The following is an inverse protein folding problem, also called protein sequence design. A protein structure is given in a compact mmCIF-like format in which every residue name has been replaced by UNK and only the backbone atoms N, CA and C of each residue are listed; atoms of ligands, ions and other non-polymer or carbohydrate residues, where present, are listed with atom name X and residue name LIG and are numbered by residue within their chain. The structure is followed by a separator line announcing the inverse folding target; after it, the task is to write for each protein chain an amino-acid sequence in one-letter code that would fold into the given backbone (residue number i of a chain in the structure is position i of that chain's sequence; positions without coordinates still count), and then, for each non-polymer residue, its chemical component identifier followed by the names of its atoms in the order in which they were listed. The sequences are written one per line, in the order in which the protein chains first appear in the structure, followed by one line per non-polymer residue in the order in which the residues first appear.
data_IF_818886432835
#
_entry.id   IF_818886432835
#
_cell.length_a   1.000
_cell.length_b   1.000
_cell.length_c   1.000
_cell.angle_alpha   90.00
_cell.angle_beta   90.00
_cell.angle_gamma   90.00
#
_symmetry.space_group_name_H-M   'P 1'
#
loop_
_entity.id
_entity.type
_entity.pdbx_description
1 polymer ?
#
# COMPACT_ATOMS: atom_id res chain seq x y z
N UNK A 1 -1.46 -15.13 -21.52
CA UNK A 1 -1.15 -15.43 -20.54
C UNK A 1 -0.17 -14.21 -20.84
N UNK A 2 -0.72 -12.71 -19.05
CA UNK A 2 0.43 -12.05 -19.05
C UNK A 2 1.79 -12.24 -18.54
N UNK A 3 2.97 -11.89 -19.25
CA UNK A 3 4.27 -12.24 -18.70
C UNK A 3 4.13 -11.61 -17.24
N UNK A 4 4.53 -12.75 -16.21
CA UNK A 4 5.04 -12.28 -14.47
C UNK A 4 5.94 -11.24 -15.09
N UNK A 5 5.69 -10.05 -14.01
CA UNK A 5 6.72 -8.71 -13.57
C UNK A 5 7.56 -9.12 -13.01
N UNK A 6 8.94 -8.81 -13.69
CA UNK A 6 10.30 -9.38 -13.17
C UNK A 6 11.16 -8.03 -12.44
N UNK A 7 11.82 -8.42 -11.38
CA UNK A 7 12.82 -7.10 -10.83
C UNK A 7 13.21 -6.76 -12.46
N UNK A 8 14.12 -6.97 -13.41
CA UNK A 8 15.02 -6.88 -14.30
C UNK A 8 13.98 -5.85 -15.12
N UNK A 9 12.63 -5.97 -15.16
CA UNK A 9 11.83 -5.43 -16.01
C UNK A 9 11.00 -4.19 -15.48
N UNK A 10 11.49 -3.92 -14.18
CA UNK A 10 10.85 -2.46 -13.37
C UNK A 10 11.71 -1.24 -13.45
N UNK A 11 13.15 -1.53 -14.35
CA UNK A 11 13.73 -0.55 -15.21
C UNK A 11 13.46 0.15 -16.60
N UNK A 12 12.73 -0.80 -16.68
CA UNK A 12 11.95 -0.17 -17.86
C UNK A 12 10.71 0.10 -17.95
N UNK A 13 10.29 0.90 -19.11
CA UNK A 13 8.80 1.58 -19.25
C UNK A 13 7.64 -0.25 -19.75
N UNK A 14 6.71 -0.70 -19.04
CA UNK A 14 5.84 0.72 -18.63
C UNK A 14 5.92 1.17 -17.02
N UNK A 15 7.30 0.08 -16.31
CA UNK A 15 7.01 -0.20 -14.98
C UNK A 15 7.65 1.09 -14.47
N UNK A 16 8.94 1.79 -14.79
CA UNK A 16 9.36 3.20 -14.27
C UNK A 16 8.78 3.84 -14.15
N UNK A 17 7.42 3.81 -15.73
CA UNK A 17 7.05 5.63 -15.51
C UNK A 17 6.02 5.23 -14.68
N UNK A 18 5.69 4.17 -14.39
CA UNK A 18 4.61 3.89 -13.34
C UNK A 18 4.94 4.37 -11.97
N UNK A 19 6.12 3.40 -11.59
CA UNK A 19 6.41 3.99 -10.00
C UNK A 19 7.14 5.00 -10.07
N UNK A 20 7.79 5.64 -10.41
CA UNK A 20 8.14 7.16 -11.08
C UNK A 20 6.65 8.33 -10.40
N UNK A 21 5.79 8.11 -11.09
CA UNK A 21 4.77 8.67 -10.94
C UNK A 21 3.75 8.65 -9.69
N UNK A 22 3.96 7.16 -9.33
CA UNK A 22 3.32 7.00 -8.05
C UNK A 22 4.29 7.46 -6.52
N UNK A 23 5.70 7.33 -6.93
CA UNK A 23 6.64 8.19 -5.86
C UNK A 23 6.82 9.47 -5.86
N UNK A 24 6.27 10.15 -6.77
CA UNK A 24 6.05 11.69 -7.44
C UNK A 24 4.53 12.10 -6.60
N UNK A 25 3.85 10.98 -6.89
CA UNK A 25 2.11 11.79 -5.80
C UNK A 25 2.52 11.25 -4.42
N UNK A 26 3.24 10.64 -3.91
CA UNK A 26 3.66 10.27 -2.41
C UNK A 26 4.41 11.44 -1.80
N UNK A 27 5.69 11.67 -2.60
CA UNK A 27 6.39 13.02 -2.51
C UNK A 27 5.64 14.19 -2.27
N UNK A 28 4.50 14.13 -2.91
CA UNK A 28 3.35 15.53 -3.23
C UNK A 28 2.81 15.30 -2.16
N UNK A 29 2.48 14.53 -0.91
CA UNK A 29 1.35 14.51 -0.27
C UNK A 29 1.87 15.01 1.00
N UNK A 30 2.70 15.81 1.04
CA UNK A 30 3.53 16.57 2.24
C UNK A 30 3.36 15.90 3.71
N UNK A 31 3.14 14.64 3.77
CA UNK A 31 3.24 13.75 4.49
C UNK A 31 4.24 14.16 5.79
N UNK A 32 4.53 13.90 7.09
CA UNK A 32 5.82 14.32 8.11
C UNK A 32 6.33 12.86 8.36
N UNK A 33 7.35 13.08 7.81
CA UNK A 33 8.32 12.03 8.03
C UNK A 33 9.90 12.24 7.35
N UNK A 34 10.81 13.54 7.45
CA UNK A 34 11.60 13.75 6.81
C UNK A 34 12.90 12.69 6.72
N UNK A 35 12.42 11.33 6.84
CA UNK A 35 13.67 10.40 6.90
C UNK A 35 13.46 9.36 6.12
N UNK A 36 11.73 9.39 5.33
CA UNK A 36 11.86 8.52 3.80
C UNK A 36 11.98 9.67 3.02
N UNK A 37 13.33 8.84 1.70
CA UNK A 37 13.52 9.57 1.07
C UNK A 37 12.68 9.64 0.02
N UNK A 38 12.96 9.55 -1.27
CA UNK A 38 12.02 9.24 -2.67
C UNK A 38 12.68 8.20 -3.41
N UNK A 39 14.00 7.68 -2.72
CA UNK A 39 14.30 6.45 -3.56
C UNK A 39 13.54 5.44 -2.73
N UNK A 40 13.06 5.37 -1.30
CA UNK A 40 12.27 4.67 -0.35
C UNK A 40 10.82 4.49 -0.58
N UNK A 41 10.30 5.76 -1.19
CA UNK A 41 9.23 5.49 -2.27
C UNK A 41 9.31 4.41 -3.22
N UNK A 42 10.29 4.50 -4.17
CA UNK A 42 10.65 4.07 -5.67
C UNK A 42 11.19 2.38 -5.03
N UNK A 43 11.30 2.14 -3.72
CA UNK A 43 11.86 0.51 -3.40
C UNK A 43 10.27 0.25 -2.88
N UNK A 44 9.51 0.98 -2.27
CA UNK A 44 8.05 0.48 -1.64
C UNK A 44 7.74 -0.15 -2.65
N UNK A 45 6.94 0.97 -3.97
CA UNK A 45 5.95 0.72 -4.75
C UNK A 45 6.48 -0.31 -5.36
N UNK A 46 7.82 -0.33 -5.64
CA UNK A 46 8.31 -1.16 -6.92
C UNK A 46 8.37 -2.84 -6.00
N UNK A 47 8.22 -3.17 -4.60
CA UNK A 47 8.21 -4.29 -4.26
C UNK A 47 6.57 -4.25 -4.47
N UNK A 48 5.56 -3.54 -4.33
CA UNK A 48 4.26 -3.90 -4.19
C UNK A 48 4.08 -4.20 -5.30
N UNK A 49 4.94 -3.83 -6.57
CA UNK A 49 4.28 -3.70 -8.02
C UNK A 49 4.64 -5.22 -8.13
N UNK A 50 5.92 -6.15 -7.45
CA UNK A 50 6.03 -7.55 -7.63
C UNK A 50 4.73 -8.09 -6.87
N UNK A 51 4.86 -8.16 -6.08
CA UNK A 51 3.80 -8.83 -5.29
C UNK A 51 2.19 -8.79 -5.62
N UNK A 52 1.86 -7.76 -6.36
CA UNK A 52 0.42 -7.27 -6.90
C UNK A 52 0.53 -8.48 -8.70
N UNK A 53 1.40 -8.02 -9.24
CA UNK A 53 1.88 -8.34 -10.49
C UNK A 53 1.22 -7.83 -11.48
N UNK A 54 0.23 -6.83 -11.18
CA UNK A 54 -0.94 -5.80 -11.60
C UNK A 54 -0.19 -3.79 -11.54
N UNK A 55 -0.05 -3.71 -12.43
CA UNK A 55 0.61 -1.95 -12.63
C UNK A 55 -0.77 -1.31 -12.03
N UNK A 56 -1.87 -1.73 -13.00
CA UNK A 56 -3.44 -0.72 -12.41
C UNK A 56 -4.02 -0.93 -10.84
N UNK A 57 -3.74 -2.22 -10.32
CA UNK A 57 -3.83 -2.60 -8.67
C UNK A 57 -2.95 -1.78 -8.22
N UNK A 58 -1.46 -2.13 -8.41
CA UNK A 58 -0.41 -1.31 -7.75
C UNK A 58 -1.21 0.15 -7.18
N UNK A 59 -1.22 0.62 -8.64
CA UNK A 59 -1.23 1.92 -8.69
C UNK A 59 -2.81 2.36 -7.93
N UNK A 60 -3.78 1.78 -7.79
CA UNK A 60 -5.06 1.73 -6.74
C UNK A 60 -4.94 1.40 -5.17
N UNK A 61 -3.75 0.55 -5.02
CA UNK A 61 -3.63 0.43 -3.46
C UNK A 61 -2.72 1.61 -3.01
N UNK A 62 -1.97 2.30 -3.75
CA UNK A 62 -1.10 3.01 -3.54
C UNK A 62 -1.84 4.20 -2.95
N UNK A 63 -2.75 5.05 -4.33
CA UNK A 63 -3.65 5.73 -4.08
C UNK A 63 -4.22 5.87 -3.07
N UNK A 64 -4.88 4.90 -2.85
CA UNK A 64 -6.05 4.25 -1.12
C UNK A 64 -5.53 4.90 -0.17
N UNK A 65 -3.93 4.36 0.04
CA UNK A 65 -3.45 4.30 0.94
C UNK A 65 -2.91 5.89 1.52
N UNK A 66 -2.39 6.70 0.20
CA UNK A 66 -1.89 7.73 0.48
C UNK A 66 -3.33 8.83 0.48
N UNK A 67 -4.16 8.46 0.05
CA UNK A 67 -5.91 9.16 0.66
C UNK A 67 -6.12 8.76 1.76
N UNK A 68 -5.84 7.97 2.67
CA UNK A 68 -6.47 7.55 3.54
C UNK A 68 -5.32 8.25 4.86
N UNK A 69 -4.17 7.98 4.42
CA UNK A 69 -3.00 8.75 5.08
C UNK A 69 -3.66 10.17 5.35
N UNK A 70 -3.62 11.33 4.03
CA UNK A 70 -3.76 12.31 4.07
C UNK A 70 -5.04 12.77 5.07
N UNK A 71 -5.99 11.94 5.07
CA UNK A 71 -7.37 11.92 5.89
C UNK A 71 -7.18 11.81 7.14
N UNK A 72 -6.60 10.59 7.32
CA UNK A 72 -6.02 10.38 9.60
C UNK A 72 -4.68 11.08 9.58
N UNK A 73 -4.23 12.47 8.48
CA UNK A 73 -2.90 12.66 9.09
C UNK A 73 -2.10 11.62 9.86
N UNK A 74 -2.00 10.65 8.69
CA UNK A 74 -0.17 10.00 9.11
C UNK A 74 0.65 10.19 8.51
N UNK A 75 1.84 9.68 8.71
CA UNK A 75 2.77 9.91 8.75
C UNK A 75 3.42 9.23 7.01
N UNK A 76 4.40 9.72 6.79
CA UNK A 76 5.14 9.17 5.43
C UNK A 76 5.67 7.49 6.23
N UNK A 77 5.85 6.93 7.01
CA UNK A 77 6.19 5.76 7.57
C UNK A 77 5.21 4.86 7.52
N UNK A 78 3.96 5.60 7.97
CA UNK A 78 2.88 4.75 8.08
C UNK A 78 2.09 4.68 6.89
N UNK A 79 2.36 5.15 5.61
CA UNK A 79 2.34 4.99 4.17
C UNK A 79 3.25 3.72 3.57
N UNK A 80 4.04 3.45 4.04
CA UNK A 80 5.70 2.58 4.19
C UNK A 80 4.93 0.99 4.42
N UNK A 81 4.43 1.13 5.84
CA UNK A 81 3.90 0.06 6.53
C UNK A 81 2.86 -0.45 5.62
N UNK A 82 1.68 0.45 5.01
CA UNK A 82 0.62 -0.42 4.99
C UNK A 82 0.89 -0.41 3.59
N UNK A 83 1.68 0.09 2.71
CA UNK A 83 2.05 -0.30 1.28
C UNK A 83 2.29 -1.90 1.59
N UNK A 84 3.20 -2.37 2.19
CA UNK A 84 3.96 -3.49 2.71
C UNK A 84 3.02 -4.29 3.41
N UNK A 85 2.02 -4.16 4.24
CA UNK A 85 0.56 -4.86 4.38
C UNK A 85 -0.11 -5.25 3.31
N UNK A 86 -0.63 -4.36 2.06
CA UNK A 86 -1.07 -4.04 1.83
C UNK A 86 -0.56 -5.65 0.29
N UNK A 87 0.63 -5.46 0.02
CA UNK A 87 1.27 -6.35 -0.87
C UNK A 87 1.09 -7.81 -0.13
N UNK A 88 1.30 -7.81 1.17
CA UNK A 88 1.19 -9.55 1.92
C UNK A 88 0.04 -9.94 2.21
N UNK A 89 -1.02 -9.26 1.88
CA UNK A 89 -2.53 -9.90 1.79
C UNK A 89 -2.92 -9.67 0.57
N UNK A 90 -2.55 -9.51 -0.63
CA UNK A 90 -2.51 -9.63 -1.93
C UNK A 90 -2.67 -11.09 -2.00
N UNK A 91 -4.11 -11.20 -2.87
CA UNK A 91 -4.68 -12.88 -3.14
C UNK A 91 -5.40 -13.43 -2.08
N UNK A 92 -5.03 -12.81 -0.53
CA UNK A 92 -6.00 -13.45 0.39
C UNK A 92 -6.94 -12.94 0.24
N UNK A 93 -7.73 -13.64 1.39
CA UNK A 93 -9.38 -12.83 1.28
C UNK A 93 -9.22 -11.56 2.72
N UNK A 94 -9.52 -10.38 2.10
CA UNK A 94 -9.41 -9.54 3.04
C UNK A 94 -9.75 -9.47 4.55
N UNK A 95 -11.13 -9.80 4.17
CA UNK A 95 -11.96 -9.97 5.94
C UNK A 95 -11.33 -11.12 6.90
N UNK A 96 -10.98 -12.43 5.78
CA UNK A 96 -10.30 -13.35 6.70
C UNK A 96 -9.24 -13.28 7.41
N UNK A 97 -8.16 -12.82 6.77
CA UNK A 97 -6.88 -12.27 7.06
C UNK A 97 -6.91 -11.30 8.26
N UNK A 98 -7.67 -10.05 7.75
CA UNK A 98 -8.10 -9.00 9.02
C UNK A 98 -8.37 -9.66 10.12
N UNK A 99 -9.65 -10.40 10.20
CA UNK A 99 -9.64 -10.78 11.76
C UNK A 99 -9.21 -11.94 12.11
N UNK A 100 -8.46 -13.09 11.45
CA UNK A 100 -7.27 -13.97 11.96
C UNK A 100 -6.04 -12.78 12.55
N UNK A 101 -5.28 -11.72 11.86
CA UNK A 101 -4.80 -11.44 12.57
C UNK A 101 -4.90 -10.37 14.32
N UNK A 102 -6.35 -9.79 13.94
CA UNK A 102 -7.26 -9.32 14.81
C UNK A 102 -7.15 -10.74 16.33
N UNK A 103 -7.50 -11.88 15.74
CA UNK A 103 -7.73 -12.82 16.22
C UNK A 103 -6.64 -13.17 17.36
N UNK A 104 -5.60 -13.19 16.86
CA UNK A 104 -3.63 -13.68 16.78
C UNK A 104 -3.25 -13.01 17.80
N UNK A 105 -3.73 -11.69 18.68
CA UNK A 105 -3.42 -10.66 19.79
C UNK A 105 -4.37 -10.97 21.12
N UNK A 106 -5.52 -12.14 20.77
CA UNK A 106 -5.68 -12.90 21.77
C UNK A 106 -6.87 -11.73 22.84
N UNK A 107 -6.61 -10.72 23.01
CA UNK A 107 -7.20 -9.71 23.80
C UNK A 107 -7.32 -8.38 22.76
N UNK A 108 -7.46 -8.15 21.53
CA UNK A 108 -7.74 -7.10 20.89
C UNK A 108 -8.02 -5.40 21.73
N UNK A 109 -6.95 -4.42 21.78
CA UNK A 109 -6.82 -3.28 22.89
C UNK A 109 -7.87 -2.62 21.30
N UNK A 110 -8.52 -1.35 21.35
CA UNK A 110 -8.93 -0.50 21.26
C UNK A 110 -7.97 0.48 19.91
N UNK A 111 -7.00 0.26 19.90
CA UNK A 111 -5.87 0.42 18.46
C UNK A 111 -5.78 -0.04 17.49
N UNK A 112 -5.77 -1.81 17.88
CA UNK A 112 -5.74 -2.91 17.20
C UNK A 112 -7.42 -2.44 16.25
N UNK A 113 -8.04 -2.57 17.04
CA UNK A 113 -9.56 -2.89 16.78
C UNK A 113 -10.04 -1.20 15.65
N UNK A 114 -9.33 0.06 15.91
CA UNK A 114 -9.06 1.27 15.00
C UNK A 114 -8.24 0.34 13.60
N UNK A 115 -6.98 -0.03 13.83
CA UNK A 115 -6.42 -0.47 12.72
C UNK A 115 -7.72 -1.04 11.81
N UNK A 116 -8.07 -2.47 12.03
CA UNK A 116 -8.96 -3.32 11.72
C UNK A 116 -9.94 -2.64 10.75
N UNK A 117 -10.79 -1.71 11.77
CA UNK A 117 -12.09 -0.90 10.87
C UNK A 117 -11.10 -0.03 9.86
N UNK A 118 -9.75 0.52 10.08
CA UNK A 118 -9.15 1.72 9.12
C UNK A 118 -9.05 0.46 7.52
N UNK A 119 -8.42 -0.51 7.87
CA UNK A 119 -8.50 -1.62 6.66
C UNK A 119 -8.86 -1.62 6.11
N UNK A 120 -10.51 -1.79 6.86
CA UNK A 120 -11.37 -2.62 6.13
C UNK A 120 -12.33 -1.51 5.16
N UNK A 121 -12.18 -0.43 5.60
CA UNK A 121 -13.25 0.43 4.87
C UNK A 121 -12.03 1.04 3.61
N UNK A 122 -10.84 0.70 3.50
CA UNK A 122 -10.09 1.31 2.53
C UNK A 122 -10.64 1.94 0.73
N UNK A 123 -11.44 0.39 0.73
CA UNK A 123 -11.44 -0.10 -0.80
C UNK A 123 -12.99 -0.08 -0.97
N UNK A 124 -13.98 -0.05 0.25
CA UNK A 124 -15.48 -0.04 0.68
C UNK A 124 -15.95 1.44 -0.46
N UNK A 125 -15.64 2.44 -0.09
CA UNK A 125 -15.82 3.58 -1.41
C UNK A 125 -15.57 3.70 -2.82
N UNK A 126 -15.03 2.74 -3.42
CA UNK A 126 -14.26 2.74 -4.75
C UNK A 126 -14.94 1.95 -5.57
N UNK A 127 -16.24 1.29 -4.65
CA UNK A 127 -17.17 0.79 -6.03
C UNK A 127 -18.54 1.18 -6.29
N UNK A 128 -18.44 2.24 -5.99
CA UNK A 128 -19.81 3.45 -6.40
C UNK A 128 -19.75 4.00 -7.80
#
# INVERSE_FOLDING_TARGET
MNRRIRPSDLDQPPYHELTQLLANQWSQTTLPDPELTHQDYIRTINTLLLTTQNPERTADVTRAVLLQATTLHKSARWVEQELKFEGMIEGADRADFLLFDLYQSGQPDDAQLDLYNERMQRFVTHNS
#
